data_IF_558607057826
#
_entry.id   IF_558607057826
#
_cell.length_a   1.000
_cell.length_b   1.000
_cell.length_c   1.000
_cell.angle_alpha   90.00
_cell.angle_beta   90.00
_cell.angle_gamma   90.00
#
_symmetry.space_group_name_H-M   'P 1'
#
loop_
_entity.id
_entity.type
_entity.pdbx_description
1 polymer ?
#
# COMPACT_ATOMS: atom_id res chain seq x y z
N UNK A 1 13.83 -15.09 -19.32
CA UNK A 1 13.13 -14.62 -18.54
C UNK A 1 12.25 -14.94 -17.71
N UNK A 2 12.42 -14.97 -16.25
CA UNK A 2 11.73 -15.50 -15.03
C UNK A 2 10.60 -15.01 -14.86
N UNK A 3 9.57 -14.90 -14.85
CA UNK A 3 7.83 -15.18 -14.38
C UNK A 3 7.06 -15.09 -13.47
N UNK A 4 8.16 -15.35 -12.18
CA UNK A 4 7.34 -14.77 -10.83
C UNK A 4 7.59 -13.55 -10.23
N UNK A 5 6.47 -12.75 -10.61
CA UNK A 5 6.89 -11.68 -9.48
C UNK A 5 5.55 -12.13 -8.38
N UNK A 6 5.89 -12.04 -6.80
CA UNK A 6 4.41 -12.07 -6.11
C UNK A 6 4.70 -10.65 -5.03
N UNK A 7 3.22 -10.65 -5.01
CA UNK A 7 2.83 -8.95 -3.56
C UNK A 7 1.87 -9.66 -2.83
N UNK A 8 2.56 -9.70 -1.67
CA UNK A 8 1.85 -10.03 -0.52
C UNK A 8 1.38 -9.29 0.33
N UNK A 9 0.64 -8.68 1.37
CA UNK A 9 -0.02 -8.01 2.55
C UNK A 9 -0.63 -8.69 3.69
N UNK A 10 -0.05 -8.78 5.10
CA UNK A 10 -1.08 -8.72 5.14
C UNK A 10 -1.11 -8.06 6.79
N UNK A 11 -1.93 -7.61 7.50
CA UNK A 11 -2.02 -6.97 8.66
C UNK A 11 -3.43 -6.55 9.39
N UNK A 12 -3.78 -5.30 9.89
CA UNK A 12 -4.74 -5.34 10.71
C UNK A 12 -5.33 -3.87 10.11
N UNK A 13 -7.00 -4.15 9.92
CA UNK A 13 -7.43 -2.89 9.10
C UNK A 13 -8.89 -2.27 10.09
N UNK A 14 -8.83 -1.33 10.41
CA UNK A 14 -9.49 -0.81 11.60
C UNK A 14 -10.73 -0.17 10.54
N UNK A 15 -11.78 0.07 10.28
CA UNK A 15 -12.56 0.77 9.83
C UNK A 15 -14.03 1.30 10.61
N UNK A 16 -14.59 2.56 10.34
CA UNK A 16 -15.38 3.26 11.42
C UNK A 16 -16.46 3.71 9.95
N UNK A 17 -17.95 4.26 10.36
CA UNK A 17 -18.86 5.38 9.57
C UNK A 17 -18.02 6.41 9.76
N UNK A 18 -18.28 7.20 8.62
CA UNK A 18 -18.34 8.71 9.43
C UNK A 18 -19.06 9.28 8.67
N UNK A 19 -20.13 9.49 8.56
CA UNK A 19 -21.62 9.77 8.32
C UNK A 19 -23.15 9.55 9.20
N UNK A 20 -23.66 10.86 9.24
CA UNK A 20 -25.23 10.69 10.24
C UNK A 20 -26.07 9.33 9.58
N UNK A 21 -26.55 8.91 11.32
CA UNK A 21 -27.31 7.89 11.32
C UNK A 21 -28.67 7.79 10.58
N UNK A 22 -29.26 9.23 10.04
CA UNK A 22 -30.10 9.25 9.08
C UNK A 22 -30.06 9.06 7.47
N UNK A 23 -28.86 8.45 6.71
CA UNK A 23 -29.11 8.36 5.42
C UNK A 23 -27.95 7.01 4.80
N UNK A 24 -28.46 6.08 5.08
CA UNK A 24 -27.80 4.59 4.96
C UNK A 24 -27.59 4.42 3.56
N UNK A 25 -28.20 5.70 2.45
CA UNK A 25 -27.62 4.87 1.14
C UNK A 25 -25.93 6.08 0.54
N UNK A 26 -25.74 6.99 1.29
CA UNK A 26 -23.89 7.70 1.13
C UNK A 26 -23.48 7.86 2.94
N UNK A 27 -23.17 6.15 2.52
CA UNK A 27 -22.16 5.49 3.89
C UNK A 27 -20.64 6.00 3.19
N UNK A 28 -19.77 7.03 3.74
CA UNK A 28 -19.09 7.24 3.49
C UNK A 28 -18.05 6.63 5.00
N UNK A 29 -16.75 6.15 4.63
CA UNK A 29 -16.06 5.53 5.78
C UNK A 29 -14.55 5.34 6.08
N UNK A 30 -14.24 5.92 7.36
CA UNK A 30 -12.56 6.59 7.46
C UNK A 30 -11.85 5.13 7.99
N UNK A 31 -10.85 4.54 7.64
CA UNK A 31 -10.23 3.72 7.80
C UNK A 31 -8.82 3.66 7.88
N UNK A 32 -8.29 3.18 8.71
CA UNK A 32 -6.57 2.74 8.90
C UNK A 32 -6.24 1.79 8.73
N UNK A 33 -5.21 1.12 8.31
CA UNK A 33 -4.70 0.02 8.41
C UNK A 33 -2.78 0.25 8.40
N UNK A 34 -2.67 -0.87 9.63
CA UNK A 34 -1.05 -1.19 9.27
C UNK A 34 -0.95 -2.92 8.57
N UNK A 35 -0.02 -2.75 7.95
CA UNK A 35 1.01 -3.94 7.05
C UNK A 35 2.20 -4.34 7.19
N UNK A 36 2.44 -5.62 7.30
CA UNK A 36 3.54 -5.88 6.48
C UNK A 36 3.43 -6.29 5.44
N UNK A 37 4.48 -6.52 4.28
CA UNK A 37 4.47 -6.31 3.11
C UNK A 37 5.39 -7.15 2.51
N UNK A 38 5.33 -8.01 2.09
CA UNK A 38 6.01 -9.20 0.81
C UNK A 38 6.26 -8.58 -0.48
N UNK A 39 7.19 -8.92 -1.11
CA UNK A 39 7.51 -8.65 -2.35
C UNK A 39 8.39 -9.64 -2.80
N UNK A 40 7.88 -10.61 -3.86
CA UNK A 40 9.47 -11.39 -4.35
C UNK A 40 9.02 -11.35 -5.73
N UNK A 41 10.44 -10.97 -6.01
CA UNK A 41 10.47 -10.66 -7.71
C UNK A 41 12.45 -11.59 -8.09
N UNK A 42 12.78 -11.26 -8.89
CA UNK A 42 14.02 -11.73 -9.76
C UNK A 42 15.09 -10.78 -9.01
N UNK A 43 16.33 -10.90 -8.63
CA UNK A 43 17.16 -10.47 -8.04
C UNK A 43 17.79 -9.70 -9.01
N UNK A 44 17.68 -9.76 -10.14
CA UNK A 44 18.20 -8.82 -11.33
C UNK A 44 17.33 -7.64 -11.41
N UNK A 45 15.81 -8.27 -11.92
CA UNK A 45 14.63 -6.45 -11.83
C UNK A 45 14.94 -6.38 -10.68
N UNK A 46 15.17 -7.06 -9.03
CA UNK A 46 14.96 -5.58 -8.14
C UNK A 46 16.49 -4.62 -8.32
N UNK A 47 17.60 -5.55 -8.59
CA UNK A 47 19.16 -4.21 -9.21
C UNK A 47 18.49 -3.30 -10.23
N UNK A 48 17.68 -3.60 -11.21
CA UNK A 48 17.63 -2.46 -11.95
C UNK A 48 16.64 -1.72 -11.89
N UNK A 49 16.01 -2.28 -11.03
CA UNK A 49 14.69 -1.06 -10.53
C UNK A 49 15.75 -0.16 -9.18
N UNK A 50 15.84 -0.48 -8.41
CA UNK A 50 16.44 0.26 -6.64
C UNK A 50 17.83 -0.06 -6.92
N UNK A 51 18.39 -0.30 -7.74
CA UNK A 51 20.14 -0.68 -7.86
C UNK A 51 20.77 -1.55 -7.67
N UNK A 52 22.38 -1.57 -7.53
CA UNK A 52 23.00 -3.07 -6.97
C UNK A 52 22.76 -3.22 -5.63
N UNK A 53 23.14 -4.44 -4.90
CA UNK A 53 23.35 -4.26 -3.39
C UNK A 53 22.07 -5.08 -2.92
N UNK A 54 21.28 -6.08 -3.79
CA UNK A 54 20.42 -7.17 -3.37
C UNK A 54 20.86 -8.43 -3.70
N UNK A 55 20.50 -8.61 -2.14
CA UNK A 55 21.30 -10.81 -2.50
C UNK A 55 20.50 -11.40 -2.33
N UNK A 56 19.04 -11.40 -2.84
CA UNK A 56 17.88 -12.50 -3.38
C UNK A 56 16.45 -11.43 -3.67
N UNK A 57 16.14 -12.21 -4.13
CA UNK A 57 14.73 -11.92 -5.02
C UNK A 57 13.38 -10.95 -3.88
N UNK A 58 13.66 -10.97 -1.97
CA UNK A 58 12.86 -11.06 -1.42
C UNK A 58 12.96 -9.45 -0.96
N UNK A 59 11.51 -8.52 -0.79
CA UNK A 59 12.24 -7.45 -0.13
C UNK A 59 10.49 -7.34 0.76
N UNK A 60 11.02 -7.53 2.09
CA UNK A 60 9.91 -6.74 3.40
C UNK A 60 9.98 -5.69 3.79
N UNK A 61 8.55 -5.25 4.25
CA UNK A 61 8.47 -3.95 4.65
C UNK A 61 7.05 -3.67 5.36
N UNK A 62 7.00 -2.66 5.38
CA UNK A 62 5.45 -1.90 6.20
C UNK A 62 5.46 -0.89 6.04
N UNK A 63 3.47 -0.72 6.44
CA UNK A 63 3.32 0.48 5.76
C UNK A 63 2.19 0.82 6.82
N UNK A 64 1.55 1.90 7.03
CA UNK A 64 0.20 2.70 7.69
C UNK A 64 -0.60 3.35 6.81
N UNK A 65 -1.49 3.25 6.29
CA UNK A 65 -2.48 3.44 5.98
C UNK A 65 -3.97 4.30 6.38
N UNK A 66 -4.37 5.50 5.91
CA UNK A 66 -5.27 6.08 6.37
C UNK A 66 -6.17 6.75 5.38
N UNK A 67 -7.38 6.56 5.43
CA UNK A 67 -8.17 7.10 4.30
C UNK A 67 -9.77 6.95 4.48
N UNK A 68 -10.43 7.72 3.09
CA UNK A 68 -11.80 8.03 3.28
C UNK A 68 -12.01 7.39 2.19
N UNK A 69 -13.01 6.82 2.77
CA UNK A 69 -14.29 6.36 0.90
C UNK A 69 -15.88 7.01 1.26
N UNK A 70 -15.67 7.82 -0.01
CA UNK A 70 -16.85 8.46 -0.25
C UNK A 70 -17.91 7.67 -1.36
N UNK A 71 -19.22 7.35 -0.75
CA UNK A 71 -20.11 6.76 -1.27
C UNK A 71 -20.13 5.71 -2.45
N UNK A 72 -18.97 4.75 -1.67
CA UNK A 72 -17.95 3.79 -2.68
C UNK A 72 -17.45 4.21 -4.04
N UNK A 73 -17.42 5.95 -4.14
CA UNK A 73 -16.80 6.31 -5.64
C UNK A 73 -15.60 7.01 -5.42
N UNK A 74 -15.68 7.56 -4.20
CA UNK A 74 -14.44 8.03 -4.00
C UNK A 74 -13.30 7.76 -2.81
N UNK A 75 -12.06 7.09 -3.43
CA UNK A 75 -11.41 6.72 -2.19
C UNK A 75 -10.23 7.92 -1.97
N UNK A 76 -10.06 8.41 -0.90
CA UNK A 76 -8.53 9.46 -0.86
C UNK A 76 -7.92 8.51 0.37
N UNK A 77 -6.81 8.48 -0.25
CA UNK A 77 -5.66 7.75 0.94
C UNK A 77 -4.81 8.15 1.01
N UNK A 78 -3.72 8.71 2.41
CA UNK A 78 -2.37 8.57 2.51
C UNK A 78 -2.03 7.78 2.87
N UNK A 79 -0.96 7.20 2.55
CA UNK A 79 0.17 5.73 2.72
C UNK A 79 1.94 6.43 3.09
N UNK A 80 2.26 5.67 4.37
CA UNK A 80 3.68 5.89 4.64
C UNK A 80 4.05 4.23 4.46
N UNK A 81 5.41 3.74 3.61
CA UNK A 81 5.64 2.59 3.74
C UNK A 81 6.92 3.28 3.41
N UNK A 82 7.62 1.77 4.01
CA UNK A 82 9.09 1.74 4.41
C UNK A 82 9.32 -0.02 4.40
N UNK A 83 10.68 0.03 3.21
CA UNK A 83 11.34 -1.44 2.93
C UNK A 83 12.39 -1.67 3.94
N UNK A 84 12.48 -2.61 4.85
CA UNK A 84 13.63 -3.66 5.62
C UNK A 84 14.69 -3.01 4.93
N UNK A 85 15.75 -2.75 5.28
CA UNK A 85 16.69 -2.05 4.64
C UNK A 85 18.01 -2.97 5.20
N UNK A 86 18.47 -4.20 5.07
CA UNK A 86 19.06 -5.21 5.54
C UNK A 86 20.20 -5.22 4.38
N UNK A 87 20.76 -4.31 3.65
CA UNK A 87 21.92 -4.47 2.50
C UNK A 87 22.18 -2.87 2.48
N UNK A 88 21.79 -1.87 3.38
CA UNK A 88 22.51 -0.63 3.29
C UNK A 88 22.00 0.06 1.55
N UNK A 89 20.59 0.23 0.74
CA UNK A 89 20.17 0.47 -0.23
C UNK A 89 19.96 2.06 -0.18
N UNK A 90 20.22 2.53 -0.30
CA UNK A 90 20.41 3.84 0.33
C UNK A 90 18.58 4.51 -0.92
N UNK A 91 18.54 4.19 -1.30
CA UNK A 91 16.86 4.63 -1.71
C UNK A 91 15.29 3.65 -1.01
N UNK A 92 15.96 2.75 0.16
CA UNK A 92 15.65 2.24 1.06
C UNK A 92 15.45 2.25 2.74
N UNK A 93 16.07 3.63 2.69
CA UNK A 93 16.90 3.91 3.91
C UNK A 93 15.66 4.99 4.27
N UNK A 94 14.45 5.65 3.58
CA UNK A 94 14.02 6.83 3.76
C UNK A 94 12.45 5.82 3.59
N UNK A 95 11.52 6.20 4.37
CA UNK A 95 10.13 6.36 4.52
C UNK A 95 9.68 6.48 2.99
N UNK A 96 8.84 6.01 2.16
CA UNK A 96 8.11 6.98 1.05
C UNK A 96 6.05 7.38 1.65
N UNK A 97 6.60 8.32 1.65
CA UNK A 97 4.93 9.12 1.98
C UNK A 97 4.20 9.01 0.55
N UNK A 98 2.94 8.56 0.54
CA UNK A 98 2.02 8.02 -1.01
C UNK A 98 0.61 8.78 -0.56
N UNK A 99 0.11 9.57 -1.27
CA UNK A 99 -1.49 10.18 -1.46
C UNK A 99 -2.12 9.59 -2.64
N UNK A 100 -3.18 9.02 -2.50
CA UNK A 100 -3.78 8.74 -3.90
C UNK A 100 -5.32 8.94 -3.96
N UNK A 101 -5.97 9.41 -5.00
CA UNK A 101 -7.28 9.25 -5.14
C UNK A 101 -7.92 8.63 -6.21
N UNK A 102 -8.42 7.59 -5.53
CA UNK A 102 -9.37 6.57 -6.86
C UNK A 102 -10.48 7.02 -6.74
N UNK A 103 -11.00 6.92 -8.38
CA UNK A 103 -12.41 7.46 -8.31
C UNK A 103 -12.80 6.97 -9.34
N UNK A 104 -14.23 5.97 -8.92
CA UNK A 104 -15.33 4.90 -9.98
C UNK A 104 -15.86 5.50 -10.54
N UNK A 105 -16.48 5.09 -11.62
CA UNK A 105 -17.28 5.82 -12.61
C UNK A 105 -18.74 4.55 -12.33
N UNK A 106 -19.15 4.23 -11.29
CA UNK A 106 -20.50 3.69 -11.46
C UNK A 106 -21.68 4.35 -12.58
N UNK A 107 -21.30 3.68 -13.76
CA UNK A 107 -22.76 3.45 -14.31
C UNK A 107 -23.98 2.63 -13.96
N UNK A 108 -25.37 3.27 -13.02
CA UNK A 108 -26.09 2.30 -12.72
C UNK A 108 -26.89 1.97 -13.95
#
# INVERSE_FOLDING_TARGET
>A
MNFFNGLGNVGLFFQTGAWKDTDTDNLGVFYVQAKGMASLSSKGNLQALFGPGFDNGLLFGYSLDAGIEIDQVINLKASVYQYVNHNEINLLKEPVVKFSIDYSFNRK
#
